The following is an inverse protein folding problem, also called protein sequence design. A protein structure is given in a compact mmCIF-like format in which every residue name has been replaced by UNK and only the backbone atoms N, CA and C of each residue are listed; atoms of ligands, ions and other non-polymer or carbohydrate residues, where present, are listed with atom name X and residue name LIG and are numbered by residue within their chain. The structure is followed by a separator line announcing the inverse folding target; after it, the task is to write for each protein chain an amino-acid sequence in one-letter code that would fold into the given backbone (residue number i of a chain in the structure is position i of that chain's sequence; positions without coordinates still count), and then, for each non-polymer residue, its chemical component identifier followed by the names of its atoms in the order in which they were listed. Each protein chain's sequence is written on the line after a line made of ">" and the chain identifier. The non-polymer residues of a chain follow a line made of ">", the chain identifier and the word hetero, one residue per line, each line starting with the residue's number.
data_IF_256737362364
#
_entry.id   IF_256737362364
#
_cell.length_a   1.000
_cell.length_b   1.000
_cell.length_c   1.000
_cell.angle_alpha   90.00
_cell.angle_beta   90.00
_cell.angle_gamma   90.00
#
_symmetry.space_group_name_H-M   'P 1'
#
loop_
_entity.id
_entity.type
_entity.pdbx_description
1 polymer ?
#
# COMPACT_ATOMS: atom_id res chain seq x y z
N UNK A 1 -13.88 0.53 1.35
CA UNK A 1 -13.67 -0.72 1.37
C UNK A 1 -12.29 -1.84 0.81
N UNK A 2 -12.04 -2.28 1.36
CA UNK A 2 -10.88 -3.13 1.15
C UNK A 2 -10.61 -3.44 -0.25
N UNK A 3 -11.96 -4.05 -0.82
CA UNK A 3 -11.64 -4.76 -2.53
C UNK A 3 -11.47 -3.28 -3.16
N UNK A 4 -11.21 -2.04 -3.08
CA UNK A 4 -10.99 -1.07 -3.85
C UNK A 4 -9.40 -1.22 -3.67
N UNK A 5 -8.96 -1.19 -2.72
CA UNK A 5 -8.08 -0.75 -2.22
C UNK A 5 -6.92 -2.36 -2.72
N UNK A 6 -7.30 -3.50 -2.79
CA UNK A 6 -6.82 -4.49 -3.25
C UNK A 6 -6.86 -4.71 -4.59
N UNK A 7 -8.02 -3.88 -5.57
CA UNK A 7 -7.82 -3.67 -7.01
C UNK A 7 -6.74 -3.18 -7.61
N UNK A 8 -6.73 -1.56 -6.50
CA UNK A 8 -5.27 -0.75 -6.95
C UNK A 8 -4.36 -1.05 -6.83
N UNK A 9 -3.67 -1.91 -6.10
CA UNK A 9 -2.83 -2.70 -5.57
C UNK A 9 -2.25 -3.79 -6.63
N UNK A 10 -3.33 -4.42 -7.04
CA UNK A 10 -2.88 -5.55 -7.68
C UNK A 10 -2.84 -4.73 -8.96
N UNK A 11 -3.78 -4.06 -9.71
CA UNK A 11 -3.17 -3.50 -10.76
C UNK A 11 -1.54 -2.35 -10.60
N UNK A 12 -1.40 -2.25 -9.82
CA UNK A 12 -0.15 -1.38 -9.53
C UNK A 12 1.21 -2.49 -9.67
N UNK A 13 1.10 -3.58 -8.89
CA UNK A 13 2.01 -4.83 -8.83
C UNK A 13 1.94 -4.84 -10.41
N UNK A 14 1.36 -4.80 -11.76
CA UNK A 14 1.34 -5.50 -12.75
C UNK A 14 2.27 -3.71 -13.83
N UNK A 15 1.49 -2.82 -13.20
CA UNK A 15 1.85 -1.85 -13.79
C UNK A 15 3.34 -0.67 -13.51
N UNK A 16 3.88 -0.93 -12.22
CA UNK A 16 4.33 -0.72 -11.90
C UNK A 16 6.01 -0.83 -12.57
N UNK A 17 6.95 -0.13 -12.67
CA UNK A 17 8.60 -0.70 -12.71
C UNK A 17 8.79 -1.00 -11.61
N UNK A 18 10.11 -2.04 -11.65
CA UNK A 18 10.77 -2.38 -10.54
C UNK A 18 10.96 -1.46 -9.59
N UNK A 19 11.28 -1.36 -8.27
CA UNK A 19 11.11 -0.10 -7.35
C UNK A 19 10.51 0.86 -7.57
N UNK A 20 9.06 0.65 -8.14
CA UNK A 20 8.16 1.30 -8.39
C UNK A 20 7.09 1.43 -6.90
N UNK A 21 6.64 2.63 -6.74
CA UNK A 21 5.95 2.76 -5.39
C UNK A 21 4.77 2.88 -5.84
N UNK A 22 3.48 2.61 -4.30
CA UNK A 22 2.48 2.83 -4.49
C UNK A 22 1.85 3.42 -2.52
N UNK A 23 1.35 4.70 -2.94
CA UNK A 23 0.94 5.64 -1.85
C UNK A 23 -0.25 5.08 -1.77
N UNK A 24 -1.14 5.00 -0.76
CA UNK A 24 -2.64 5.30 0.04
C UNK A 24 -2.65 6.28 0.75
N UNK A 25 -3.76 7.26 0.46
CA UNK A 25 -4.52 7.81 1.79
C UNK A 25 -5.61 7.16 2.09
N UNK A 26 -5.52 6.66 3.40
CA UNK A 26 -6.69 5.60 4.17
C UNK A 26 -7.44 6.85 5.15
N UNK A 27 -8.39 5.94 5.35
CA UNK A 27 -9.23 6.16 6.68
C UNK A 27 -7.97 5.16 7.38
N UNK A 28 -8.21 5.86 8.91
CA UNK A 28 -7.38 5.55 10.19
C UNK A 28 -8.12 4.17 10.42
N UNK A 29 -9.11 3.78 10.51
CA UNK A 29 -9.80 2.63 10.70
C UNK A 29 -9.17 1.30 9.77
N UNK A 30 -8.76 1.72 8.22
CA UNK A 30 -8.53 0.31 7.73
C UNK A 30 -6.97 0.65 7.45
N UNK A 31 -5.90 1.36 8.09
CA UNK A 31 -4.71 1.55 7.17
C UNK A 31 -3.55 0.30 7.49
N UNK A 32 -4.04 -0.27 8.81
CA UNK A 32 -2.90 -1.99 8.91
C UNK A 32 -3.85 -2.73 8.10
N UNK A 33 -4.85 -2.44 7.55
CA UNK A 33 -5.77 -3.28 6.90
C UNK A 33 -5.27 -3.43 5.43
N UNK A 34 -5.05 -2.27 4.99
CA UNK A 34 -4.56 -1.93 3.55
C UNK A 34 -3.33 -2.29 2.92
N UNK A 35 -1.86 -2.29 4.57
CA UNK A 35 -1.14 -2.31 4.19
C UNK A 35 -0.51 -3.67 4.55
N UNK A 36 -1.90 -4.53 4.52
CA UNK A 36 -1.63 -6.22 4.76
C UNK A 36 -2.09 -6.56 3.05
N UNK A 37 -2.77 -5.98 2.82
CA UNK A 37 -3.91 -5.99 1.41
C UNK A 37 -2.40 -5.74 0.47
N UNK A 38 -1.43 -4.58 0.86
CA UNK A 38 0.16 -4.45 -0.23
C UNK A 38 0.77 -5.31 0.02
N UNK A 39 1.02 -5.54 0.99
CA UNK A 39 2.10 -7.61 1.52
C UNK A 39 1.37 -8.47 0.55
N UNK A 40 -0.05 -8.80 0.30
CA UNK A 40 -0.71 -9.87 -0.32
C UNK A 40 -0.56 -9.61 -1.19
N UNK A 41 -0.13 -8.55 -2.18
CA UNK A 41 0.04 -8.43 -3.77
C UNK A 41 1.12 -7.93 -3.94
N UNK A 42 2.18 -8.63 -2.72
CA UNK A 42 3.65 -8.25 -3.38
C UNK A 42 4.53 -7.18 -2.61
N UNK A 43 3.97 -5.99 -2.54
CA UNK A 43 4.50 -5.12 -1.94
C UNK A 43 5.10 -5.32 -1.19
N UNK A 44 6.85 -4.46 -1.10
CA UNK A 44 7.36 -4.42 0.42
C UNK A 44 7.88 -3.55 0.77
N UNK A 45 8.14 -3.40 2.00
CA UNK A 45 8.83 -2.13 2.54
C UNK A 45 7.79 -1.29 2.69
N UNK A 46 6.89 -2.07 3.49
CA UNK A 46 5.70 -1.11 3.85
C UNK A 46 5.56 -0.25 4.98
N UNK A 47 5.50 0.79 4.83
CA UNK A 47 4.96 1.81 5.46
C UNK A 47 3.51 2.06 6.08
N UNK A 48 3.46 2.71 7.34
CA UNK A 48 1.99 3.06 7.87
C UNK A 48 2.51 4.09 8.41
N UNK A 49 1.91 5.43 7.84
CA UNK A 49 2.69 6.67 8.10
C UNK A 49 0.94 7.76 9.18
N UNK A 50 1.91 8.17 10.15
CA UNK A 50 0.86 9.03 10.98
C UNK A 50 0.20 10.48 10.37
N UNK A 51 -0.73 10.81 10.20
CA UNK A 51 -1.23 12.68 10.24
C UNK A 51 -0.49 13.63 11.20
N UNK A 52 -0.35 14.28 10.97
CA UNK A 52 -0.42 15.60 12.21
C UNK A 52 -0.99 14.93 13.41
N UNK A 53 -2.08 14.73 13.34
CA UNK A 53 -2.73 14.46 14.81
C UNK A 53 -1.64 12.72 15.10
N UNK A 54 -1.00 12.11 14.78
CA UNK A 54 -0.51 10.60 15.07
C UNK A 54 -1.31 9.59 14.71
N UNK A 55 -2.22 10.05 14.15
CA UNK A 55 -2.96 8.95 13.44
C UNK A 55 -2.47 8.30 12.17
N UNK A 56 -3.02 6.94 12.01
CA UNK A 56 -2.25 6.32 10.32
C UNK A 56 -3.48 6.72 9.80
N UNK A 57 -3.02 7.07 8.54
CA UNK A 57 -3.57 7.78 7.12
C UNK A 57 -3.19 7.26 6.33
N UNK A 58 -1.44 6.95 6.22
CA UNK A 58 -0.64 6.48 4.76
C UNK A 58 -0.01 5.32 4.70
N UNK A 59 -0.22 4.72 3.85
CA UNK A 59 0.43 3.41 3.56
C UNK A 59 1.35 3.47 2.27
N UNK A 60 2.69 3.28 2.45
CA UNK A 60 3.33 3.54 1.68
C UNK A 60 3.89 1.70 1.40
N UNK A 61 4.40 1.45 -0.35
CA UNK A 61 5.08 0.19 -0.51
C UNK A 61 5.62 0.18 -1.38
N UNK A 62 6.51 -0.23 -1.92
CA UNK A 62 7.46 -0.72 -3.18
C UNK A 62 7.78 -1.90 -3.63
N UNK A 63 7.28 -1.83 -4.87
CA UNK A 63 7.24 -3.17 -5.97
C UNK A 63 8.66 -3.52 -6.59
N UNK A 64 9.25 -4.25 -5.77
CA UNK A 64 10.50 -5.41 -5.94
C UNK A 64 10.17 -6.33 -7.24
N UNK A 65 10.33 -6.39 -8.31
CA UNK A 65 10.00 -7.38 -9.39
C UNK A 65 11.68 -8.56 -9.27
N UNK A 66 11.26 -9.68 -9.60
CA UNK A 66 12.45 -10.31 -9.53
C UNK A 66 12.68 -10.47 -11.29
N UNK A 67 13.43 -10.21 -11.75
CA UNK A 67 13.17 -11.06 -12.95
C UNK A 67 13.97 -12.17 -13.32
#
# INVERSE_FOLDING_TARGET
>A
PLLFYRAIAHYASKALKPGGRLLFETNTAYAHEVAQTMADEGFTAIEVRNDCFGKPRMVKGAFIREE
#
